data_IF_247673701525
#
_entry.id   IF_247673701525
#
_cell.length_a   1.000
_cell.length_b   1.000
_cell.length_c   1.000
_cell.angle_alpha   90.00
_cell.angle_beta   90.00
_cell.angle_gamma   90.00
#
_symmetry.space_group_name_H-M   'P 1'
#
loop_
_entity.id
_entity.type
_entity.pdbx_description
1 polymer ?
#
# COMPACT_ATOMS: atom_id res chain seq x y z
N UNK A 1 -3.12 -13.55 1.57
CA UNK A 1 -3.73 -11.96 1.10
C UNK A 1 -2.53 -10.97 0.67
N UNK A 2 -2.62 -10.07 -0.45
CA UNK A 2 -1.35 -9.39 -1.13
C UNK A 2 -1.29 -8.12 -0.31
N UNK A 3 0.07 -8.08 -0.45
CA UNK A 3 0.77 -6.59 0.47
C UNK A 3 1.94 -6.13 -0.40
N UNK A 4 1.45 -4.79 -0.12
CA UNK A 4 3.21 -4.38 -1.27
C UNK A 4 4.13 -3.77 0.51
N UNK A 5 5.26 -4.11 0.15
CA UNK A 5 6.70 -3.58 1.27
C UNK A 5 6.28 -2.26 1.11
N UNK A 6 6.24 -1.11 1.80
CA UNK A 6 6.11 0.14 2.17
C UNK A 6 7.85 0.35 2.83
N UNK A 7 7.99 -0.09 3.45
CA UNK A 7 9.31 0.53 4.61
C UNK A 7 9.82 -0.83 5.44
N UNK A 8 10.82 -1.02 5.13
CA UNK A 8 11.75 -2.00 5.96
C UNK A 8 12.53 -1.10 6.99
N UNK A 9 12.45 -1.75 8.65
CA UNK A 9 13.56 -1.45 9.74
C UNK A 9 14.13 -2.32 9.80
N UNK A 10 15.26 -2.32 10.32
CA UNK A 10 15.92 -3.43 10.98
C UNK A 10 15.67 -2.98 12.59
N UNK A 11 15.34 -4.38 13.24
CA UNK A 11 14.59 -3.49 14.64
C UNK A 11 15.88 -4.11 15.76
N UNK A 12 16.69 -5.16 15.71
CA UNK A 12 17.58 -5.69 16.11
C UNK A 12 18.57 -6.61 15.21
N UNK A 13 19.74 -7.06 15.41
CA UNK A 13 20.63 -7.92 14.99
C UNK A 13 20.09 -9.14 13.95
N UNK A 14 18.99 -9.64 14.97
CA UNK A 14 18.42 -10.49 14.38
C UNK A 14 17.05 -10.26 13.69
N UNK A 15 16.44 -9.67 13.47
CA UNK A 15 14.55 -9.20 13.35
C UNK A 15 14.91 -8.03 12.44
N UNK A 16 13.55 -8.29 11.23
CA UNK A 16 13.56 -7.18 10.28
C UNK A 16 11.64 -6.99 11.40
N UNK A 17 11.99 -5.85 10.64
CA UNK A 17 10.27 -5.20 10.66
C UNK A 17 9.63 -4.75 9.60
N UNK A 18 8.96 -5.50 8.36
CA UNK A 18 8.15 -4.99 7.17
C UNK A 18 6.70 -4.37 7.34
N UNK A 19 6.84 -3.16 6.93
CA UNK A 19 5.37 -2.41 6.72
C UNK A 19 4.76 -2.65 5.67
N UNK A 20 3.73 -2.89 5.74
CA UNK A 20 2.72 -3.86 4.35
C UNK A 20 1.40 -2.65 4.23
N UNK A 21 1.37 -2.40 3.12
CA UNK A 21 0.13 -1.45 2.64
C UNK A 21 -0.45 -2.56 1.76
N UNK A 22 -2.22 -2.90 2.01
CA UNK A 22 -3.02 -3.70 1.13
C UNK A 22 -3.19 -3.38 0.34
N UNK A 23 -2.69 -4.61 -0.79
CA UNK A 23 -3.46 -4.08 -2.07
C UNK A 23 -5.11 -4.16 -2.24
N UNK A 24 -5.77 -2.66 -2.38
CA UNK A 24 -7.10 -2.55 -3.03
C UNK A 24 -7.37 -2.90 -4.20
N UNK A 25 -8.60 -2.95 -4.21
CA UNK A 25 -8.66 -3.30 -5.98
C UNK A 25 -9.82 -1.86 -6.05
N UNK A 26 -9.15 -0.74 -6.15
CA UNK A 26 -10.22 0.20 -6.38
C UNK A 26 -9.24 1.12 -8.06
N UNK A 27 -9.94 0.95 -8.99
CA UNK A 27 -10.27 1.19 -9.92
C UNK A 27 -11.00 2.96 -10.18
N UNK A 28 -9.93 3.48 -9.61
CA UNK A 28 -10.78 4.79 -9.93
C UNK A 28 -10.53 5.07 -11.50
N UNK A 29 -11.58 5.29 -12.02
CA UNK A 29 -11.92 5.86 -13.26
C UNK A 29 -11.80 7.06 -13.27
N UNK A 30 -10.77 7.58 -13.88
CA UNK A 30 -10.49 9.06 -14.60
C UNK A 30 -11.54 9.55 -15.90
N UNK A 31 -12.35 10.39 -15.41
CA UNK A 31 -13.04 11.04 -17.13
C UNK A 31 -12.01 11.23 -17.65
N UNK A 32 -12.85 11.37 -19.09
CA UNK A 32 -11.97 11.98 -20.39
C UNK A 32 -11.57 13.11 -20.15
N UNK A 33 -10.18 13.36 -20.94
CA UNK A 33 -9.77 14.77 -20.82
C UNK A 33 -10.62 15.83 -21.68
N UNK A 34 -11.20 15.88 -22.59
CA UNK A 34 -12.18 16.48 -23.69
C UNK A 34 -13.13 16.95 -22.88
N UNK A 35 -13.95 16.11 -22.10
CA UNK A 35 -15.19 16.37 -21.32
C UNK A 35 -14.89 17.90 -19.93
N UNK A 36 -13.84 17.84 -19.54
CA UNK A 36 -13.48 18.70 -18.50
C UNK A 36 -13.51 20.42 -18.75
N UNK A 37 -13.12 20.81 -19.92
CA UNK A 37 -12.91 22.38 -20.53
C UNK A 37 -14.21 22.93 -20.75
N UNK A 38 -15.23 21.43 -20.96
CA UNK A 38 -16.84 22.55 -21.88
C UNK A 38 -17.75 23.29 -20.36
N UNK A 39 -17.16 22.78 -19.53
CA UNK A 39 -18.25 23.08 -18.36
C UNK A 39 -17.45 23.16 -17.04
N UNK A 40 -17.65 25.10 -16.55
CA UNK A 40 -16.71 25.33 -15.31
C UNK A 40 -17.45 24.06 -13.98
N UNK A 41 -18.38 22.68 -13.95
CA UNK A 41 -19.27 22.54 -12.84
C UNK A 41 -17.97 21.12 -12.71
N UNK A 42 -17.77 20.52 -14.37
CA UNK A 42 -16.51 19.55 -14.16
C UNK A 42 -15.28 19.98 -13.57
N UNK A 43 -14.97 21.37 -13.64
CA UNK A 43 -13.36 21.95 -13.45
C UNK A 43 -13.93 21.62 -11.57
N UNK A 44 -14.87 22.02 -11.29
CA UNK A 44 -15.01 22.04 -9.83
C UNK A 44 -15.13 20.30 -9.66
N UNK A 45 -15.60 19.35 -10.34
CA UNK A 45 -15.86 17.62 -9.95
C UNK A 45 -14.11 17.41 -9.91
N UNK A 46 -13.46 17.95 -11.26
CA UNK A 46 -12.31 17.60 -11.21
C UNK A 46 -11.13 18.07 -9.86
N UNK A 47 -11.80 19.25 -9.22
CA UNK A 47 -10.97 19.57 -8.29
C UNK A 47 -11.26 18.77 -6.73
N UNK A 48 -12.61 18.36 -6.82
CA UNK A 48 -12.66 17.92 -5.88
C UNK A 48 -12.17 16.13 -6.16
N UNK A 49 -11.81 15.75 -6.76
CA UNK A 49 -11.55 13.85 -7.66
C UNK A 49 -9.97 14.18 -7.38
N UNK A 50 -9.56 15.54 -7.76
CA UNK A 50 -8.07 15.86 -7.55
C UNK A 50 -7.77 16.09 -6.24
N UNK A 51 -8.55 16.50 -5.14
CA UNK A 51 -8.70 16.51 -3.78
C UNK A 51 -9.09 15.49 -3.00
N UNK A 52 -9.58 14.70 -3.24
CA UNK A 52 -9.71 13.32 -2.67
C UNK A 52 -8.62 12.55 -2.98
N UNK A 53 -8.17 12.70 -4.16
CA UNK A 53 -6.81 11.97 -4.76
C UNK A 53 -5.55 12.33 -4.15
N UNK A 54 -5.25 12.96 -3.71
CA UNK A 54 -4.27 14.19 -2.80
C UNK A 54 -4.52 13.40 -1.22
N UNK A 55 -5.77 13.52 -1.08
CA UNK A 55 -6.09 13.17 0.55
C UNK A 55 -5.92 11.17 0.25
N UNK A 56 -6.38 10.71 -0.46
CA UNK A 56 -5.91 8.95 -0.81
C UNK A 56 -4.60 8.82 -0.83
N UNK A 57 -3.78 9.85 -1.06
CA UNK A 57 -2.46 9.79 -1.23
C UNK A 57 -1.58 10.30 0.16
N UNK A 58 -2.28 10.85 0.72
CA UNK A 58 -1.63 11.38 2.11
C UNK A 58 -2.45 9.82 3.05
N UNK A 59 -3.57 9.36 3.02
CA UNK A 59 -4.41 7.94 4.14
C UNK A 59 -3.03 7.01 3.35
N UNK A 60 -2.70 6.75 2.49
CA UNK A 60 -1.83 5.95 1.29
C UNK A 60 -0.03 5.69 2.33
N UNK A 61 -0.09 6.89 2.68
CA UNK A 61 1.56 7.09 3.57
C UNK A 61 0.90 5.81 5.15
N UNK A 62 0.07 5.92 5.20
CA UNK A 62 -0.45 5.18 6.81
C UNK A 62 -0.39 3.81 6.19
N UNK A 63 0.34 2.71 7.47
CA UNK A 63 0.67 1.44 6.96
C UNK A 63 -0.46 0.93 7.28
N UNK A 64 -1.13 -0.07 7.11
CA UNK A 64 -1.87 -0.77 7.32
C UNK A 64 -1.94 -2.30 8.10
N UNK A 65 -0.61 -2.47 7.84
CA UNK A 65 0.18 -4.03 9.18
C UNK A 65 1.48 -3.64 8.93
N UNK A 66 2.15 -4.19 9.87
CA UNK A 66 3.46 -4.64 9.99
C UNK A 66 3.47 -6.09 10.14
N UNK A 67 4.83 -6.94 9.71
CA UNK A 67 5.41 -8.32 10.40
C UNK A 67 6.11 -8.17 10.59
N UNK A 68 6.99 -8.55 11.69
CA UNK A 68 8.59 -9.29 11.62
C UNK A 68 8.78 -10.34 11.15
N UNK A 69 9.66 -10.51 10.35
CA UNK A 69 10.54 -11.89 9.89
C UNK A 69 12.31 -11.35 10.38
N UNK A 70 12.16 -13.07 10.33
CA UNK A 70 14.19 -12.97 10.48
C UNK A 70 15.16 -12.61 9.77
N UNK A 71 16.57 -12.17 10.13
CA UNK A 71 16.91 -11.60 9.34
C UNK A 71 17.77 -11.84 8.17
N UNK A 72 17.48 -13.54 8.34
CA UNK A 72 17.93 -14.38 7.45
C UNK A 72 17.03 -15.20 6.58
N UNK A 73 15.39 -14.71 7.08
CA UNK A 73 14.60 -15.33 6.40
C UNK A 73 14.00 -14.14 5.00
N UNK A 74 14.17 -12.92 5.36
CA UNK A 74 14.23 -11.37 4.86
C UNK A 74 15.29 -11.59 3.19
N UNK A 75 16.41 -12.10 3.86
CA UNK A 75 17.44 -11.99 2.77
C UNK A 75 18.03 -13.13 1.54
N UNK A 76 17.42 -14.33 2.55
CA UNK A 76 16.93 -15.21 1.41
C UNK A 76 15.92 -15.18 0.66
N UNK A 77 14.71 -14.13 0.66
CA UNK A 77 13.98 -14.21 -0.06
C UNK A 77 13.82 -12.83 -0.81
N UNK A 78 15.26 -11.74 -1.24
CA UNK A 78 15.58 -11.14 -1.52
C UNK A 78 14.44 -9.90 -1.38
N UNK A 79 14.24 -9.65 0.01
CA UNK A 79 12.95 -8.70 0.20
C UNK A 79 13.03 -7.10 -0.10
N UNK A 80 12.37 -6.19 -0.72
CA UNK A 80 12.49 -4.99 -1.50
C UNK A 80 11.28 -3.73 -0.98
N UNK A 81 11.80 -2.71 -0.64
CA UNK A 81 11.03 -1.93 -0.79
C UNK A 81 9.98 -1.46 -2.09
N UNK A 82 8.46 -1.88 -2.31
CA UNK A 82 8.29 -1.79 -3.38
C UNK A 82 7.41 -3.31 -3.87
N UNK A 83 7.74 -4.36 -3.29
CA UNK A 83 7.71 -5.54 -3.77
C UNK A 83 6.09 -6.30 -3.36
N UNK A 84 5.69 -6.84 -4.28
CA UNK A 84 4.27 -7.50 -3.80
C UNK A 84 4.16 -8.78 -3.24
N UNK A 85 4.17 -9.23 -1.76
CA UNK A 85 4.26 -10.31 -1.18
C UNK A 85 2.68 -10.75 -0.29
N UNK A 86 2.78 -12.05 -0.95
CA UNK A 86 1.19 -12.71 0.00
C UNK A 86 1.05 -13.61 0.76
N UNK A 87 1.01 -13.23 1.78
CA UNK A 87 0.62 -13.68 3.38
C UNK A 87 -0.49 -14.49 3.53
N UNK A 88 0.06 -15.88 4.00
CA UNK A 88 -0.97 -16.69 4.43
C UNK A 88 -0.74 -16.48 6.21
N UNK A 89 -1.94 -16.78 6.39
CA UNK A 89 -2.02 -16.87 8.47
C UNK A 89 -2.49 -18.43 8.13
N UNK A 90 -2.07 -18.76 9.23
CA UNK A 90 -2.44 -20.29 9.47
C UNK A 90 -2.41 -20.36 11.09
N UNK A 91 -3.46 -20.65 11.72
CA UNK A 91 -3.79 -21.14 13.14
C UNK A 91 -2.98 -22.11 13.41
N UNK A 92 -2.25 -22.06 14.88
CA UNK A 92 -1.26 -23.06 15.45
C UNK A 92 -2.14 -23.20 16.55
N UNK A 93 -2.80 -24.54 16.19
CA UNK A 93 -3.22 -25.02 18.00
C UNK A 93 -2.51 -25.21 18.80
N UNK A 94 -2.72 -24.59 19.79
CA UNK A 94 -1.38 -24.89 20.90
C UNK A 94 -1.94 -25.91 21.39
N UNK A 95 -1.08 -27.16 21.49
CA UNK A 95 -1.10 -28.41 22.23
C UNK A 95 -0.99 -28.40 24.09
#
# INVERSE_FOLDING_TARGET
MRFKIMKIELKDEDTVQLWLKRLKKDATLLPAPESIFSDPMKIIELGKQVGAAYVKALEEMQYDSFITVDYESYNLMDLRVGDVVEIEIKQVERD
#
